data_IF_284245139197
#
_entry.id   IF_284245139197
#
_cell.length_a   1.000
_cell.length_b   1.000
_cell.length_c   1.000
_cell.angle_alpha   90.00
_cell.angle_beta   90.00
_cell.angle_gamma   90.00
#
_symmetry.space_group_name_H-M   'P 1'
#
loop_
_entity.id
_entity.type
_entity.pdbx_description
1 polymer ?
#
# COMPACT_ATOMS: atom_id res chain seq x y z
N UNK A 1 -0.26 19.15 6.42
CA UNK A 1 0.60 18.48 6.55
C UNK A 1 0.87 16.84 6.75
N UNK A 2 1.24 16.49 5.67
CA UNK A 2 1.37 14.67 5.83
C UNK A 2 2.55 14.61 6.85
N UNK A 3 2.75 13.34 7.71
CA UNK A 3 2.95 12.84 8.73
C UNK A 3 4.73 12.54 8.06
N UNK A 4 4.78 12.03 6.72
CA UNK A 4 6.05 11.96 5.60
C UNK A 4 6.97 13.58 5.73
N UNK A 5 6.04 14.50 5.54
CA UNK A 5 6.88 15.84 5.84
C UNK A 5 7.40 16.19 7.18
N UNK A 6 6.44 15.54 7.77
CA UNK A 6 7.04 16.19 9.44
C UNK A 6 8.47 15.24 9.73
N UNK A 7 8.33 14.03 9.45
CA UNK A 7 9.84 13.20 9.44
C UNK A 7 10.59 13.73 8.56
N UNK A 8 10.46 13.88 7.68
CA UNK A 8 11.47 14.91 6.30
C UNK A 8 11.79 15.81 6.91
N UNK A 9 11.00 16.94 7.73
CA UNK A 9 11.68 18.34 8.14
C UNK A 9 12.35 17.60 9.23
N UNK A 10 12.20 16.48 10.46
CA UNK A 10 13.04 16.66 11.07
C UNK A 10 14.40 15.95 10.51
N UNK A 11 14.66 15.01 9.61
CA UNK A 11 15.62 14.21 8.81
C UNK A 11 16.14 15.89 8.55
N UNK A 12 15.72 16.49 7.86
CA UNK A 12 16.28 17.69 7.23
C UNK A 12 17.22 18.71 7.59
N UNK A 13 16.29 18.78 9.31
CA UNK A 13 16.86 20.04 10.59
C UNK A 13 18.29 18.48 11.17
N UNK A 14 18.13 17.64 11.22
CA UNK A 14 19.13 16.68 11.94
C UNK A 14 20.42 16.63 11.06
N UNK A 15 20.03 16.86 9.73
CA UNK A 15 21.62 16.85 8.47
C UNK A 15 22.63 17.82 9.17
N UNK A 16 21.89 18.87 10.01
CA UNK A 16 22.94 20.32 10.40
C UNK A 16 23.66 20.04 11.28
N UNK A 17 23.37 18.97 12.17
CA UNK A 17 24.05 18.83 13.64
C UNK A 17 24.76 17.58 13.48
N UNK A 18 26.21 17.38 13.63
CA UNK A 18 26.48 16.24 14.14
C UNK A 18 27.83 15.59 15.11
N UNK A 19 27.61 14.90 15.62
CA UNK A 19 27.63 13.36 14.78
C UNK A 19 26.80 12.24 15.93
N UNK A 20 25.97 12.70 15.88
CA UNK A 20 25.10 11.35 16.54
C UNK A 20 23.93 11.71 16.15
N UNK A 21 22.82 10.64 15.46
CA UNK A 21 22.13 11.53 14.73
C UNK A 21 20.84 9.52 15.06
N UNK A 22 20.14 10.36 16.04
CA UNK A 22 18.92 9.28 17.08
C UNK A 22 18.28 9.13 16.47
N UNK A 23 17.39 8.60 16.06
CA UNK A 23 15.79 8.28 15.88
C UNK A 23 15.15 7.64 17.02
N UNK A 24 14.62 8.76 17.35
CA UNK A 24 13.63 8.12 18.37
C UNK A 24 12.14 8.16 17.78
N UNK A 25 11.69 6.77 17.18
CA UNK A 25 10.83 6.17 16.27
C UNK A 25 9.33 6.20 17.18
N UNK A 26 8.72 7.00 17.22
CA UNK A 26 7.79 7.31 18.18
C UNK A 26 6.60 6.55 17.20
N UNK A 27 6.00 5.57 17.53
CA UNK A 27 5.48 4.75 16.79
C UNK A 27 4.04 4.82 16.85
N UNK A 28 3.45 5.76 17.58
CA UNK A 28 1.89 5.25 17.65
C UNK A 28 0.83 5.27 16.18
N UNK A 29 1.53 5.62 14.89
CA UNK A 29 0.80 5.67 13.93
C UNK A 29 1.47 3.99 12.74
N UNK A 30 2.43 4.05 12.77
CA UNK A 30 3.07 2.86 11.87
C UNK A 30 2.20 1.19 12.06
N UNK A 31 1.30 1.41 13.20
CA UNK A 31 0.85 0.20 13.29
C UNK A 31 -0.67 0.10 12.16
N UNK A 32 -0.65 0.49 10.63
CA UNK A 32 -1.14 0.26 9.93
C UNK A 32 -0.80 -0.34 8.93
N UNK A 33 -1.57 -1.37 8.29
CA UNK A 33 -0.56 -2.59 7.49
C UNK A 33 -0.44 -1.69 5.61
N UNK A 34 -0.45 -0.49 5.46
CA UNK A 34 -0.77 0.41 4.20
C UNK A 34 1.13 1.18 4.00
N UNK A 35 2.44 1.25 5.20
CA UNK A 35 2.81 2.33 5.00
C UNK A 35 4.08 1.30 4.67
N UNK A 36 3.74 -0.07 4.15
CA UNK A 36 5.30 -0.57 3.92
C UNK A 36 6.08 -0.11 2.67
N UNK A 37 5.75 0.02 2.06
CA UNK A 37 6.35 0.74 0.78
C UNK A 37 7.17 2.02 0.95
N UNK A 38 6.47 3.21 1.91
CA UNK A 38 6.60 4.39 2.61
C UNK A 38 8.08 4.20 3.50
N UNK A 39 8.01 2.85 4.87
CA UNK A 39 9.35 2.77 5.27
C UNK A 39 9.76 2.14 4.62
N UNK A 40 10.05 1.59 3.04
CA UNK A 40 10.60 0.97 2.72
C UNK A 40 11.68 1.92 2.20
N UNK A 41 11.02 3.09 2.10
CA UNK A 41 11.57 4.37 0.82
C UNK A 41 12.25 4.93 2.15
N UNK A 42 11.59 5.33 3.64
CA UNK A 42 12.70 5.95 4.51
C UNK A 42 14.15 4.97 4.71
N UNK A 43 13.79 3.42 5.05
CA UNK A 43 14.60 2.88 5.52
C UNK A 43 16.06 3.10 4.36
N UNK A 44 15.79 2.88 2.89
CA UNK A 44 16.72 3.19 1.83
C UNK A 44 17.04 4.64 2.18
N UNK A 45 16.09 5.70 2.33
CA UNK A 45 16.80 6.47 2.83
C UNK A 45 17.90 7.10 3.83
N UNK A 46 17.81 6.19 4.76
CA UNK A 46 18.38 6.47 5.75
C UNK A 46 19.77 5.74 5.73
N UNK A 47 19.88 4.50 5.01
CA UNK A 47 21.10 3.96 4.42
C UNK A 47 21.84 4.74 3.48
N UNK A 48 20.77 5.66 2.47
CA UNK A 48 22.22 6.40 1.86
C UNK A 48 22.73 7.47 2.34
N UNK A 49 21.57 8.53 3.32
CA UNK A 49 22.19 9.22 4.32
C UNK A 49 23.49 8.72 5.06
N UNK A 50 23.41 8.09 5.35
CA UNK A 50 24.56 7.06 6.57
C UNK A 50 26.15 7.22 5.70
N UNK A 51 25.46 6.35 4.49
CA UNK A 51 26.98 6.66 3.43
C UNK A 51 27.60 8.10 2.58
N UNK A 52 26.43 8.60 2.15
CA UNK A 52 27.24 9.99 2.34
C UNK A 52 27.45 10.78 3.39
N UNK A 53 26.77 10.74 4.49
CA UNK A 53 27.68 11.37 5.29
C UNK A 53 28.26 10.83 6.58
N UNK A 54 28.71 10.01 7.16
CA UNK A 54 29.45 9.01 7.65
C UNK A 54 28.86 9.06 8.85
N UNK A 55 27.48 9.50 8.80
CA UNK A 55 26.85 8.83 10.47
C UNK A 55 26.05 7.84 10.52
N UNK A 56 26.19 7.47 12.02
CA UNK A 56 25.55 6.43 12.26
C UNK A 56 24.32 6.82 12.58
N UNK A 57 22.80 5.89 12.19
CA UNK A 57 21.62 6.23 12.59
C UNK A 57 21.74 5.67 13.92
N UNK A 58 20.77 5.47 14.95
CA UNK A 58 20.52 4.40 15.80
C UNK A 58 19.08 4.69 15.92
N UNK A 59 18.42 3.45 15.92
CA UNK A 59 16.77 3.56 16.52
C UNK A 59 16.44 2.89 17.57
N UNK A 60 15.12 2.85 18.18
CA UNK A 60 14.58 2.46 19.28
C UNK A 60 13.08 2.76 19.52
N UNK A 61 12.75 1.46 19.68
CA UNK A 61 11.55 1.21 19.76
C UNK A 61 11.25 1.30 21.78
N UNK A 62 10.06 2.36 21.64
CA UNK A 62 9.76 2.90 23.11
C UNK A 62 8.66 1.83 23.58
N UNK A 63 7.61 2.06 22.84
CA UNK A 63 6.21 0.80 22.64
C UNK A 63 5.94 -0.26 22.15
N UNK A 64 6.23 0.48 20.61
CA UNK A 64 5.73 -1.24 19.64
C UNK A 64 6.57 -0.75 18.32
N UNK A 65 7.17 -1.63 17.87
CA UNK A 65 7.87 -1.99 16.58
C UNK A 65 7.51 -2.84 16.06
N UNK A 66 6.17 -2.54 14.95
CA UNK A 66 5.95 -4.33 14.16
C UNK A 66 5.55 -3.79 13.00
N UNK A 67 5.63 -5.07 11.58
CA UNK A 67 5.58 -4.57 10.66
C UNK A 67 6.03 -3.47 9.59
N UNK A 68 5.75 -2.61 9.33
CA UNK A 68 7.02 -1.16 8.67
C UNK A 68 7.49 -0.52 9.65
N UNK A 69 7.00 -0.88 11.39
CA UNK A 69 7.74 -0.11 12.39
C UNK A 69 8.87 -0.90 12.84
N UNK A 70 8.85 -2.24 12.20
CA UNK A 70 9.64 -3.44 12.02
C UNK A 70 10.75 -2.94 11.65
N UNK A 71 10.64 -3.00 9.94
CA UNK A 71 11.43 -2.63 8.82
C UNK A 71 12.66 -0.81 8.89
N UNK A 72 11.48 -0.27 9.41
CA UNK A 72 12.71 1.26 10.34
C UNK A 72 13.42 0.36 11.26
N UNK A 73 13.38 -0.55 12.14
CA UNK A 73 14.32 -0.63 13.23
C UNK A 73 14.89 -0.79 12.84
N UNK A 74 15.17 -1.72 11.83
CA UNK A 74 16.14 -2.45 11.37
C UNK A 74 16.93 -1.58 10.19
N UNK A 75 16.73 -0.85 10.17
CA UNK A 75 17.85 0.50 9.24
C UNK A 75 18.73 0.78 10.28
N UNK A 76 18.61 0.81 11.26
CA UNK A 76 19.70 1.27 12.16
C UNK A 76 21.43 0.80 12.59
N UNK A 77 22.27 1.53 12.51
CA UNK A 77 23.63 0.42 12.52
C UNK A 77 23.23 -0.07 14.00
N UNK A 78 22.50 0.14 14.71
CA UNK A 78 22.31 -0.55 16.01
C UNK A 78 20.86 0.06 16.64
N UNK A 79 19.86 -0.89 17.08
CA UNK A 79 18.94 -1.16 17.38
C UNK A 79 18.59 -1.57 18.81
N UNK A 80 17.80 -0.24 19.42
CA UNK A 80 17.56 -0.13 21.28
C UNK A 80 15.98 -0.86 20.80
N UNK A 81 15.37 -1.39 21.91
CA UNK A 81 14.25 -1.87 22.29
C UNK A 81 13.86 -2.03 24.23
N UNK A 82 13.06 -1.17 24.52
CA UNK A 82 12.67 -1.09 25.32
C UNK A 82 12.19 -2.79 26.20
N UNK A 83 12.30 -3.39 27.47
CA UNK A 83 11.64 -4.93 27.51
C UNK A 83 10.78 -5.27 27.52
N UNK A 84 9.79 -3.81 27.83
CA UNK A 84 8.15 -3.99 27.58
C UNK A 84 8.16 -4.21 25.85
N UNK A 85 8.82 -3.12 24.68
CA UNK A 85 8.19 -2.87 23.96
C UNK A 85 7.89 -4.68 22.83
N UNK A 86 6.70 -4.23 22.33
CA UNK A 86 6.05 -4.95 21.19
C UNK A 86 6.74 -4.84 19.93
N UNK A 87 7.51 -5.91 19.54
CA UNK A 87 8.55 -5.96 18.19
C UNK A 87 8.60 -7.10 17.45
N UNK A 88 8.48 -7.41 16.29
CA UNK A 88 8.47 -7.89 15.13
C UNK A 88 6.70 -8.28 14.64
N UNK A 89 6.15 -8.99 14.74
CA UNK A 89 5.29 -9.41 13.32
C UNK A 89 5.15 -9.54 11.86
N UNK A 90 6.06 -10.57 11.75
CA UNK A 90 6.02 -11.03 9.93
C UNK A 90 5.13 -10.99 9.74
N UNK A 91 4.14 -10.44 9.38
CA UNK A 91 2.33 -11.22 8.70
C UNK A 91 1.77 -10.05 7.61
N UNK A 92 1.81 -9.75 6.39
CA UNK A 92 0.94 -9.11 5.65
C UNK A 92 -0.83 -9.35 5.79
N UNK A 93 -1.58 -9.31 6.85
CA UNK A 93 -2.83 -9.17 6.97
C UNK A 93 -2.95 -8.43 5.37
N UNK A 94 -3.49 -9.65 4.55
CA UNK A 94 -4.23 -8.75 3.24
C UNK A 94 -5.81 -9.22 4.24
N UNK A 95 -6.74 -7.88 4.41
CA UNK A 95 -8.26 -8.11 4.67
C UNK A 95 -9.28 -8.13 3.30
N UNK A 96 -9.44 -9.30 2.85
CA UNK A 96 -10.62 -9.21 1.32
C UNK A 96 -11.65 -9.03 1.94
N UNK A 97 -12.46 -8.00 1.90
CA UNK A 97 -13.71 -7.96 2.45
C UNK A 97 -14.69 -8.11 1.14
N UNK A 98 -15.38 -9.73 1.41
CA UNK A 98 -16.36 -10.24 0.32
C UNK A 98 -17.21 -9.65 0.70
N UNK A 99 -18.02 -8.79 -0.32
CA UNK A 99 -19.42 -8.36 -0.04
C UNK A 99 -20.24 -9.68 -0.40
N UNK A 100 -21.32 -10.18 0.04
CA UNK A 100 -21.89 -11.73 -0.23
C UNK A 100 -22.73 -10.88 -1.67
N UNK A 101 -22.78 -11.88 -2.20
CA UNK A 101 -23.49 -11.92 -3.37
C UNK A 101 -24.62 -11.42 -3.60
N UNK A 102 -25.45 -12.14 -2.33
CA UNK A 102 -26.65 -11.70 -1.92
C UNK A 102 -27.14 -10.36 -1.60
N UNK A 103 -25.84 -9.61 -1.07
CA UNK A 103 -25.85 -8.64 -0.55
C UNK A 103 -25.95 -7.36 -1.87
N UNK A 104 -25.39 -7.53 -2.66
CA UNK A 104 -25.35 -7.27 -3.86
C UNK A 104 -26.67 -7.31 -4.95
N UNK A 105 -27.10 -8.16 -5.05
CA UNK A 105 -27.88 -8.46 -5.41
C UNK A 105 -29.27 -8.25 -5.36
N UNK A 106 -29.45 -8.15 -3.78
CA UNK A 106 -30.28 -7.12 -2.95
C UNK A 106 -30.47 -5.18 -3.08
N UNK A 107 -28.77 -5.51 -3.13
CA UNK A 107 -28.87 -3.52 -3.49
C UNK A 107 -28.99 -2.99 -4.75
N UNK A 108 -29.32 -3.96 -5.97
CA UNK A 108 -29.53 -3.65 -7.32
C UNK A 108 -27.81 -3.42 -8.05
N UNK A 109 -26.78 -3.85 -7.47
CA UNK A 109 -25.58 -3.40 -7.86
C UNK A 109 -24.94 -4.18 -8.68
N UNK A 110 -25.35 -4.75 -9.56
CA UNK A 110 -25.42 -5.82 -10.05
C UNK A 110 -24.69 -4.90 -11.87
N UNK A 111 -23.53 -4.70 -11.84
CA UNK A 111 -23.32 -3.23 -13.04
C UNK A 111 -22.42 -3.99 -14.15
N UNK A 112 -22.04 -5.62 -14.04
CA UNK A 112 -21.72 -6.64 -14.72
C UNK A 112 -22.78 -7.10 -15.40
N UNK A 113 -23.60 -7.61 -14.76
CA UNK A 113 -24.69 -8.34 -15.48
C UNK A 113 -25.34 -7.81 -16.81
N UNK A 114 -26.13 -6.39 -16.35
CA UNK A 114 -27.13 -5.97 -17.12
C UNK A 114 -26.05 -5.62 -18.31
N UNK A 115 -25.00 -5.26 -18.46
CA UNK A 115 -24.48 -4.75 -19.75
C UNK A 115 -23.86 -6.40 -20.10
N UNK A 116 -23.75 -7.29 -20.21
CA UNK A 116 -23.40 -8.69 -20.31
C UNK A 116 -24.84 -9.25 -21.77
N UNK A 117 -26.01 -8.96 -20.78
CA UNK A 117 -27.38 -8.84 -21.26
C UNK A 117 -27.65 -8.27 -22.56
N UNK A 118 -27.22 -7.28 -22.00
CA UNK A 118 -27.38 -6.03 -23.79
C UNK A 118 -26.36 -6.29 -24.43
N UNK A 119 -25.30 -6.82 -24.54
CA UNK A 119 -24.19 -7.11 -25.22
C UNK A 119 -24.33 -8.25 -25.78
N UNK A 120 -25.54 -9.43 -25.37
CA UNK A 120 -25.61 -10.79 -25.92
C UNK A 120 -27.00 -10.53 -26.98
N UNK A 121 -28.14 -9.09 -26.40
CA UNK A 121 -28.87 -8.70 -27.31
C UNK A 121 -28.54 -8.15 -28.28
N UNK A 122 -27.55 -7.30 -28.64
CA UNK A 122 -26.36 -6.42 -29.61
C UNK A 122 -26.09 -7.49 -30.53
N UNK A 123 -25.39 -9.06 -30.07
CA UNK A 123 -24.56 -9.94 -31.24
C UNK A 123 -25.84 -10.54 -31.12
N UNK A 124 -27.11 -10.89 -31.14
CA UNK A 124 -28.29 -11.93 -31.88
C UNK A 124 -28.38 -10.60 -32.90
N UNK A 125 -28.69 -9.50 -32.61
CA UNK A 125 -29.82 -8.80 -33.36
C UNK A 125 -28.37 -8.36 -34.73
N UNK A 126 -27.79 -8.14 -34.43
CA UNK A 126 -26.44 -7.95 -35.87
C UNK A 126 -26.16 -9.42 -36.53
N UNK A 127 -26.24 -10.81 -35.87
CA UNK A 127 -25.75 -11.85 -36.32
C UNK A 127 -27.70 -12.08 -37.37
N UNK A 128 -28.72 -12.02 -36.99
CA UNK A 128 -29.94 -11.68 -37.51
C UNK A 128 -29.79 -11.04 -38.90
N UNK A 129 -29.24 -9.00 -38.94
CA UNK A 129 -29.71 -8.80 -39.39
C UNK A 129 -28.33 -9.20 -40.94
N UNK A 130 -27.54 -9.20 -40.43
CA UNK A 130 -26.40 -10.08 -41.32
C UNK A 130 -26.77 -11.37 -42.22
N UNK A 131 -27.71 -11.84 -41.54
CA UNK A 131 -28.25 -13.40 -42.32
C UNK A 131 -29.08 -13.14 -42.95
N UNK A 132 -30.11 -11.71 -42.47
CA UNK A 132 -30.96 -11.80 -43.70
C UNK A 132 -30.82 -10.48 -44.56
N UNK A 133 -29.68 -10.41 -45.02
CA UNK A 133 -28.56 -9.38 -45.90
C UNK A 133 -28.09 -10.19 -46.90
N UNK A 134 -27.40 -11.33 -46.62
CA UNK A 134 -27.13 -12.39 -46.89
C UNK A 134 -27.86 -12.90 -47.54
N UNK A 135 -29.10 -13.23 -47.42
CA UNK A 135 -30.40 -14.01 -48.02
C UNK A 135 -31.04 -12.88 -48.98
N UNK A 136 -30.94 -11.47 -49.05
CA UNK A 136 -31.14 -10.55 -49.57
C UNK A 136 -30.35 -10.74 -50.59
N UNK A 137 -28.83 -11.03 -50.93
CA UNK A 137 -28.04 -10.76 -51.78
C UNK A 137 -28.29 -12.05 -52.53
N UNK A 138 -28.61 -13.23 -52.45
CA UNK A 138 -28.58 -14.32 -53.00
C UNK A 138 -29.95 -14.49 -53.88
N UNK A 139 -30.76 -13.53 -54.11
CA UNK A 139 -31.95 -13.67 -54.63
C UNK A 139 -32.11 -12.52 -56.00
N UNK A 140 -31.07 -11.57 -55.85
CA UNK A 140 -30.30 -10.64 -57.02
C UNK A 140 -29.47 -12.09 -57.89
#
# INVERSE_FOLDING_TARGET
>A
MNYIEKIAKQLVSLRKTKPQVSFKLNLKMLQKSGLYAQAYEIAKYLEVFQKENNIPVYTFAEEKAYLAGYLLLCSGKESYCDPISLVGNFGIKQQNLKIHDQLVNRLGLTACRQIRKLLRCIQKALSWCLNKFSQACRQL
#
